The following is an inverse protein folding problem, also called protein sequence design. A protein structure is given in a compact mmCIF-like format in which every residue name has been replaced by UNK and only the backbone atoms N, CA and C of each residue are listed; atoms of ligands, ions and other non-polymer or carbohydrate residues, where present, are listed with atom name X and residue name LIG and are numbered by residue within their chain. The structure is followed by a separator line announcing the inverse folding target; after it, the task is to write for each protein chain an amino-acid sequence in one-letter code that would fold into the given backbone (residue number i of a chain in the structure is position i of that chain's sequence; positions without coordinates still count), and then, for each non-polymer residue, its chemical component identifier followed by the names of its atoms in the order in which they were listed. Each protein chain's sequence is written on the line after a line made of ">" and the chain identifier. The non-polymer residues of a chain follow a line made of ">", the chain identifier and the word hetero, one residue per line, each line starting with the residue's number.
data_IF_728844971783
#
_entry.id   IF_728844971783
#
_cell.length_a   1.000
_cell.length_b   1.000
_cell.length_c   1.000
_cell.angle_alpha   90.00
_cell.angle_beta   90.00
_cell.angle_gamma   90.00
#
_symmetry.space_group_name_H-M   'P 1'
#
loop_
_entity.id
_entity.type
_entity.pdbx_description
1 polymer ?
#
# COMPACT_ATOMS: atom_id res chain seq x y z
N UNK A 1 20.16 -14.49 -8.67
CA UNK A 1 20.42 -13.73 -7.28
C UNK A 1 19.76 -12.68 -7.90
N UNK A 2 18.44 -12.78 -6.81
CA UNK A 2 17.39 -11.79 -6.81
C UNK A 2 18.15 -10.14 -6.37
N UNK A 3 17.86 -9.49 -7.55
CA UNK A 3 18.15 -8.50 -7.11
C UNK A 3 17.63 -6.83 -6.24
N UNK A 4 18.05 -7.38 -5.26
CA UNK A 4 17.29 -6.37 -4.05
C UNK A 4 17.93 -4.44 -4.60
N UNK A 5 17.16 -3.96 -4.00
CA UNK A 5 17.07 -2.44 -4.37
C UNK A 5 17.23 -1.59 -5.52
N UNK A 6 18.00 -0.49 -5.42
CA UNK A 6 17.45 0.41 -6.67
C UNK A 6 17.80 -0.31 -8.31
N UNK A 7 16.84 -0.16 -9.06
CA UNK A 7 17.36 -0.81 -10.35
C UNK A 7 17.43 0.64 -11.37
N UNK A 8 17.88 0.08 -12.67
CA UNK A 8 17.75 1.10 -13.77
C UNK A 8 16.88 2.05 -13.70
N UNK A 9 15.14 1.19 -13.92
CA UNK A 9 13.65 1.49 -14.47
C UNK A 9 13.13 2.04 -13.25
N UNK A 10 13.35 1.74 -11.93
CA UNK A 10 12.85 2.18 -10.90
C UNK A 10 13.53 2.45 -9.33
N UNK A 11 13.98 3.33 -8.61
CA UNK A 11 14.67 3.25 -7.81
C UNK A 11 13.57 4.60 -6.91
N UNK A 12 14.60 4.66 -5.67
CA UNK A 12 14.13 5.06 -4.40
C UNK A 12 15.74 6.08 -4.02
N UNK A 13 15.58 7.11 -3.64
CA UNK A 13 16.71 7.62 -2.51
C UNK A 13 16.86 7.43 -1.09
N UNK A 14 15.84 6.87 -0.93
CA UNK A 14 15.27 5.73 0.59
C UNK A 14 15.83 4.80 0.41
N UNK A 15 16.11 4.02 -0.55
CA UNK A 15 16.64 2.55 -0.26
C UNK A 15 18.39 2.58 -0.39
N UNK A 16 18.99 2.33 0.18
CA UNK A 16 20.42 2.04 0.17
C UNK A 16 21.02 1.21 -0.56
N UNK A 17 22.29 1.26 -1.09
CA UNK A 17 23.22 0.84 -2.01
C UNK A 17 23.62 -0.69 -1.37
N UNK A 18 22.72 -1.39 -0.52
CA UNK A 18 22.48 -2.45 0.67
C UNK A 18 21.31 -3.10 0.05
N UNK A 19 20.62 -2.41 -0.41
CA UNK A 19 18.86 -2.44 -0.63
C UNK A 19 17.88 -2.54 0.56
N UNK A 20 18.56 -2.19 1.86
CA UNK A 20 17.70 -1.51 2.65
C UNK A 20 16.91 -0.32 2.53
N UNK A 21 15.37 0.00 2.72
CA UNK A 21 14.35 0.72 2.85
C UNK A 21 14.96 1.93 4.36
N UNK A 22 15.36 2.69 4.36
CA UNK A 22 15.48 3.96 5.36
C UNK A 22 14.66 3.62 6.57
N UNK A 23 15.05 4.13 8.05
CA UNK A 23 14.51 3.75 8.80
C UNK A 23 13.05 4.54 9.06
N UNK A 24 13.07 5.67 8.62
CA UNK A 24 12.15 6.89 8.84
C UNK A 24 10.73 6.06 8.60
N UNK A 25 10.93 5.39 7.33
CA UNK A 25 10.03 4.68 6.66
C UNK A 25 9.05 3.27 7.08
N UNK A 26 9.75 2.82 8.61
CA UNK A 26 9.04 1.68 9.17
C UNK A 26 9.03 1.67 10.19
N UNK A 27 8.95 0.14 11.37
CA UNK A 27 8.91 0.59 12.58
C UNK A 27 10.06 1.04 13.34
N UNK A 28 11.58 1.56 12.48
CA UNK A 28 12.21 1.99 13.44
C UNK A 28 12.39 3.80 13.35
N UNK A 29 11.27 4.12 12.22
CA UNK A 29 10.86 5.24 12.26
C UNK A 29 9.91 6.14 12.98
N UNK A 30 9.39 7.11 13.30
CA UNK A 30 8.91 7.86 13.77
C UNK A 30 7.15 7.85 13.14
N UNK A 31 6.58 6.88 13.87
CA UNK A 31 4.71 7.25 13.21
C UNK A 31 4.19 8.37 14.07
N UNK A 32 3.34 8.93 13.10
CA UNK A 32 2.53 10.26 13.75
C UNK A 32 1.17 9.48 14.71
N UNK A 33 1.05 8.26 14.82
CA UNK A 33 -0.21 7.62 15.29
C UNK A 33 0.06 6.35 15.83
N UNK A 34 -0.32 5.18 15.25
CA UNK A 34 0.26 3.93 15.67
C UNK A 34 0.95 2.84 14.74
N UNK A 35 0.96 3.28 12.96
CA UNK A 35 1.95 2.40 12.43
C UNK A 35 2.59 3.29 11.87
N UNK A 36 3.73 3.43 10.84
CA UNK A 36 4.70 4.24 10.54
C UNK A 36 3.80 4.45 9.47
N UNK A 37 3.67 5.62 8.86
CA UNK A 37 2.61 6.06 8.09
C UNK A 37 3.77 7.17 7.29
N UNK A 38 4.89 7.00 7.31
CA UNK A 38 5.90 8.00 6.60
C UNK A 38 6.03 7.15 5.13
N UNK A 39 5.32 7.14 4.09
CA UNK A 39 5.60 6.35 2.81
C UNK A 39 6.93 6.98 2.69
N UNK A 40 7.88 6.41 1.46
CA UNK A 40 9.01 7.24 0.47
C UNK A 40 8.53 7.56 -0.77
N UNK A 41 9.37 8.15 -1.68
CA UNK A 41 9.52 8.68 -2.82
C UNK A 41 9.74 7.75 -3.49
N UNK A 42 9.15 7.90 -4.16
CA UNK A 42 9.71 6.57 -5.73
C UNK A 42 9.25 7.62 -7.18
N UNK A 43 10.89 7.29 -7.97
CA UNK A 43 10.53 7.44 -9.48
C UNK A 43 11.10 5.88 -9.97
N UNK A 44 10.41 6.16 -11.31
CA UNK A 44 10.56 5.48 -12.62
C UNK A 44 10.89 5.89 -13.62
N UNK A 45 11.03 4.98 -14.83
CA UNK A 45 10.99 5.56 -16.43
C UNK A 45 9.79 5.77 -17.01
N UNK A 46 9.38 6.56 -17.96
CA UNK A 46 8.06 6.51 -18.50
C UNK A 46 7.78 5.17 -19.05
N UNK A 47 6.66 4.67 -18.61
CA UNK A 47 6.00 3.65 -19.29
C UNK A 47 5.98 3.73 -20.41
N UNK A 48 5.65 3.56 -22.21
CA UNK A 48 4.97 3.72 -22.93
C UNK A 48 3.61 3.71 -23.20
N UNK A 49 2.80 4.44 -23.49
CA UNK A 49 1.44 4.67 -23.72
C UNK A 49 0.77 4.73 -21.61
N UNK A 50 1.66 4.27 -21.37
CA UNK A 50 0.87 5.19 -19.42
C UNK A 50 0.24 6.42 -19.07
N UNK A 51 -1.02 6.35 -19.04
CA UNK A 51 -1.92 7.50 -19.25
C UNK A 51 -1.72 8.23 -17.63
N UNK A 52 -1.76 6.74 -16.54
CA UNK A 52 -1.93 7.16 -14.74
C UNK A 52 -0.52 6.21 -14.72
N UNK A 53 -0.68 5.96 -13.36
CA UNK A 53 0.02 4.66 -12.46
C UNK A 53 -0.15 4.72 -11.39
N UNK A 54 -0.83 3.26 -10.99
CA UNK A 54 -0.65 2.37 -9.99
C UNK A 54 0.60 1.94 -8.88
N UNK A 55 -0.29 1.85 -7.82
CA UNK A 55 1.24 0.82 -7.07
C UNK A 55 0.84 -0.40 -5.97
N UNK A 56 1.31 -1.08 -6.03
CA UNK A 56 0.95 -2.30 -5.06
C UNK A 56 2.44 -2.57 -3.92
N UNK A 57 2.38 -2.31 -2.61
CA UNK A 57 3.34 -2.93 -1.99
C UNK A 57 2.99 -4.20 -1.20
N UNK A 58 3.95 -5.43 -1.12
CA UNK A 58 3.45 -6.28 -0.08
C UNK A 58 4.74 -6.91 0.47
N UNK A 59 4.51 -7.23 1.47
CA UNK A 59 5.39 -8.42 2.18
C UNK A 59 5.11 -9.91 2.13
N UNK A 60 5.80 -11.08 1.29
CA UNK A 60 5.34 -11.78 1.61
C UNK A 60 6.07 -13.10 2.43
N UNK A 61 7.02 -12.52 3.08
CA UNK A 61 7.89 -13.02 4.15
C UNK A 61 6.55 -13.18 5.36
N UNK A 62 5.93 -12.00 5.59
CA UNK A 62 4.80 -12.03 6.83
C UNK A 62 3.45 -13.87 6.43
N UNK A 63 3.83 -13.89 5.50
CA UNK A 63 2.98 -15.09 5.43
C UNK A 63 3.60 -16.26 6.69
N UNK A 64 5.06 -16.65 7.00
CA UNK A 64 5.64 -16.88 8.19
C UNK A 64 5.15 -16.91 9.66
N UNK A 65 4.51 -15.32 9.43
CA UNK A 65 4.53 -14.83 10.62
C UNK A 65 2.71 -14.76 10.98
N UNK A 66 1.58 -14.25 9.95
CA UNK A 66 0.24 -13.96 10.05
C UNK A 66 -0.63 -15.09 9.10
N UNK A 67 -0.22 -15.92 8.62
CA UNK A 67 -0.36 -16.70 7.67
C UNK A 67 -0.98 -16.38 5.99
N UNK A 68 -0.79 -15.22 5.90
CA UNK A 68 -1.00 -14.64 4.29
C UNK A 68 0.04 -13.16 4.47
N UNK A 69 0.38 -13.02 3.15
CA UNK A 69 1.18 -11.48 2.52
C UNK A 69 0.09 -10.88 2.76
N UNK A 70 1.23 -9.72 3.74
CA UNK A 70 0.57 -8.16 4.24
C UNK A 70 1.21 -7.22 2.87
N UNK A 71 -0.48 -6.87 2.62
CA UNK A 71 -0.54 -5.44 1.99
C UNK A 71 -0.24 -4.23 2.55
N UNK A 72 0.95 -4.18 2.76
CA UNK A 72 1.05 -2.33 3.15
C UNK A 72 0.78 -1.41 2.16
N UNK A 73 0.60 -0.98 0.69
CA UNK A 73 -0.20 -0.41 0.18
C UNK A 73 -0.29 -0.18 -0.60
N UNK A 74 -1.45 0.15 -1.04
CA UNK A 74 -2.08 0.26 -2.44
C UNK A 74 -3.19 1.36 -2.95
N UNK A 75 -2.44 1.86 -3.99
CA UNK A 75 -2.54 3.37 -4.70
C UNK A 75 -2.82 3.46 -5.89
N UNK A 76 -4.08 3.98 -6.31
CA UNK A 76 -4.04 4.63 -7.72
C UNK A 76 -3.73 5.98 -8.10
N UNK A 77 -3.89 6.61 -9.07
CA UNK A 77 -4.03 8.32 -9.95
C UNK A 77 -3.36 8.82 -9.25
N UNK A 78 -1.77 7.68 -9.91
CA UNK A 78 -0.68 8.65 -9.68
C UNK A 78 -0.50 9.39 -11.35
N UNK A 79 0.02 10.48 -11.47
CA UNK A 79 -0.25 11.15 -12.66
C UNK A 79 1.05 11.58 -13.56
N UNK A 80 2.46 11.06 -12.80
CA UNK A 80 3.50 10.86 -13.61
C UNK A 80 4.42 10.37 -12.86
N UNK A 81 5.43 9.73 -13.56
CA UNK A 81 6.38 8.36 -13.06
C UNK A 81 6.98 9.24 -12.10
N UNK A 82 6.76 9.30 -10.81
CA UNK A 82 6.97 9.65 -9.50
C UNK A 82 5.75 9.87 -8.04
N UNK A 83 6.20 9.50 -7.23
CA UNK A 83 5.49 9.50 -6.08
C UNK A 83 6.08 10.61 -4.77
N UNK A 84 6.21 11.96 -4.51
CA UNK A 84 6.78 12.26 -3.47
C UNK A 84 6.64 11.15 -2.25
N UNK A 85 7.78 11.95 -1.41
CA UNK A 85 7.55 11.41 0.01
C UNK A 85 6.46 11.66 1.26
N UNK A 86 6.06 10.90 1.82
CA UNK A 86 4.62 11.18 2.58
C UNK A 86 3.35 11.36 1.94
N UNK A 87 3.55 11.05 0.13
CA UNK A 87 2.46 11.21 -0.40
C UNK A 87 0.78 10.56 -0.05
N UNK A 88 1.11 9.23 0.87
CA UNK A 88 -0.09 8.75 1.31
C UNK A 88 -0.74 9.35 2.38
N UNK A 89 0.66 10.26 3.09
CA UNK A 89 -0.34 10.98 4.78
C UNK A 89 -1.55 12.34 3.69
N UNK A 90 -0.56 12.66 3.17
CA UNK A 90 -1.86 13.67 2.40
C UNK A 90 -2.81 13.30 1.80
N UNK A 91 -2.97 12.12 1.36
CA UNK A 91 -4.34 11.32 0.75
C UNK A 91 -5.12 11.19 1.91
N UNK A 92 -4.28 10.53 2.86
CA UNK A 92 -4.98 10.30 4.05
C UNK A 92 -5.70 11.24 5.10
N UNK A 93 -4.99 12.54 5.37
CA UNK A 93 -5.53 13.39 6.09
C UNK A 93 -6.84 13.77 5.21
N UNK A 94 -6.71 14.03 4.50
CA UNK A 94 -7.70 14.68 3.65
C UNK A 94 -9.06 13.68 3.35
N UNK A 95 -8.98 12.22 3.29
CA UNK A 95 -10.01 11.80 3.21
C UNK A 95 -10.68 11.57 4.72
N UNK A 96 -9.49 11.83 5.97
CA UNK A 96 -9.88 11.78 7.08
C UNK A 96 -11.32 12.99 7.67
N UNK A 97 -10.74 14.35 6.59
CA UNK A 97 -11.87 15.04 6.99
C UNK A 97 -12.78 15.27 5.45
N UNK A 98 -13.11 14.51 4.71
CA UNK A 98 -14.27 14.19 3.97
C UNK A 98 -14.77 12.62 3.43
N UNK A 99 -14.90 12.00 4.90
CA UNK A 99 -15.48 10.30 5.00
C UNK A 99 -16.19 10.55 3.78
N UNK A 100 -16.49 9.37 3.00
CA UNK A 100 -17.97 8.86 2.01
C UNK A 100 -17.85 10.03 0.81
N UNK A 101 -16.71 10.76 0.81
CA UNK A 101 -16.55 11.50 -0.73
C UNK A 101 -15.24 10.93 -1.98
N UNK A 102 -15.45 11.20 -2.81
CA UNK A 102 -14.92 10.91 -3.80
C UNK A 102 -13.42 11.94 -3.45
N UNK A 103 -12.23 10.78 -3.48
CA UNK A 103 -10.98 11.64 -3.63
C UNK A 103 -10.60 12.61 -4.87
N UNK A 104 -9.74 13.69 -4.33
CA UNK A 104 -9.94 14.49 -5.24
C UNK A 104 -8.89 14.13 -6.26
N UNK A 105 -8.68 14.59 -7.99
CA UNK A 105 -7.58 14.30 -8.74
C UNK A 105 -6.24 14.42 -8.43
N UNK A 106 -6.17 15.40 -7.57
CA UNK A 106 -4.81 15.89 -7.37
C UNK A 106 -4.10 15.38 -6.30
N UNK A 107 -4.70 13.81 -5.72
CA UNK A 107 -4.38 13.31 -4.31
C UNK A 107 -4.44 11.63 -4.89
N UNK A 108 -3.63 10.93 -4.06
CA UNK A 108 -3.56 9.62 -4.40
C UNK A 108 -4.85 9.00 -4.21
N UNK A 109 -5.40 8.07 -4.89
CA UNK A 109 -6.66 7.02 -4.43
C UNK A 109 -5.98 5.48 -3.65
N UNK A 110 -6.55 6.16 -2.68
CA UNK A 110 -5.79 4.95 -1.91
C UNK A 110 -6.80 3.39 -1.37
N UNK A 111 -6.54 2.49 -1.40
CA UNK A 111 -7.06 0.98 -1.00
C UNK A 111 -6.29 1.10 0.55
N UNK A 112 -7.38 0.09 1.26
CA UNK A 112 -7.05 -0.68 2.29
C UNK A 112 -6.13 -1.44 2.44
N UNK A 113 -5.14 -1.09 3.50
CA UNK A 113 -3.72 -2.29 3.38
C UNK A 113 -4.35 -3.27 4.87
N UNK A 114 -3.42 -4.38 4.97
CA UNK A 114 -3.83 -5.53 5.80
C UNK A 114 -4.81 -5.42 6.94
N UNK A 115 -3.95 -4.16 7.83
CA UNK A 115 -4.38 -3.85 8.71
C UNK A 115 -5.93 -3.39 9.25
N UNK A 116 -6.90 -3.64 8.04
CA UNK A 116 -7.71 -3.49 8.33
C UNK A 116 -8.78 -4.36 10.04
N UNK A 117 -9.94 -3.09 10.12
CA UNK A 117 -10.05 -3.52 11.55
C UNK A 117 -11.33 -4.15 11.63
N UNK A 118 -11.78 -4.38 10.12
CA UNK A 118 -13.40 -5.39 9.86
C UNK A 118 -13.09 -6.46 8.80
N UNK A 119 -13.40 -7.77 8.68
CA UNK A 119 -13.11 -8.58 8.28
C UNK A 119 -14.41 -9.42 7.81
N UNK A 120 -14.93 -9.96 7.04
CA UNK A 120 -15.87 -11.16 6.74
C UNK A 120 -16.08 -11.64 7.34
N UNK A 121 -14.76 -12.78 8.14
CA UNK A 121 -14.90 -13.89 9.23
C UNK A 121 -14.02 -12.85 10.18
N UNK A 122 -14.79 -13.61 11.34
CA UNK A 122 -14.74 -12.20 12.57
C UNK A 122 -14.94 -13.59 13.42
N UNK A 123 -13.80 -14.39 13.99
CA UNK A 123 -13.98 -14.98 15.57
C UNK A 123 -12.25 -14.88 16.12
N UNK A 124 -11.46 -14.38 15.86
CA UNK A 124 -10.05 -14.25 16.36
C UNK A 124 -9.82 -12.86 17.58
N UNK A 125 -11.08 -12.75 18.03
CA UNK A 125 -10.76 -11.64 19.01
C UNK A 125 -11.10 -11.41 20.36
N UNK A 126 -10.34 -11.06 21.39
CA UNK A 126 -10.66 -11.46 22.61
C UNK A 126 -12.16 -11.19 23.11
N UNK A 127 -12.85 -12.10 23.88
CA UNK A 127 -14.61 -11.89 24.43
C UNK A 127 -14.29 -10.74 24.45
N UNK A 128 -15.49 -9.34 23.77
CA UNK A 128 -15.74 -8.06 24.11
C UNK A 128 -14.37 -6.68 23.57
N UNK A 129 -14.18 -7.64 22.49
CA UNK A 129 -13.55 -6.74 21.77
C UNK A 129 -14.59 -5.78 20.34
N UNK A 130 -14.09 -4.77 20.71
CA UNK A 130 -15.21 -4.05 19.11
C UNK A 130 -14.45 -4.01 18.03
N UNK A 131 -12.95 -4.68 17.98
CA UNK A 131 -12.50 -5.08 16.36
C UNK A 131 -13.00 -6.67 16.05
N UNK A 132 -12.88 -6.72 14.87
CA UNK A 132 -13.31 -7.67 13.95
C UNK A 132 -12.09 -7.77 13.00
N UNK A 133 -10.94 -7.65 12.99
CA UNK A 133 -10.13 -7.77 11.94
C UNK A 133 -9.08 -9.26 12.70
N UNK A 134 -8.58 -9.90 11.63
CA UNK A 134 -7.52 -10.96 11.88
C UNK A 134 -6.38 -11.10 12.67
N UNK A 135 -6.02 -10.11 12.46
CA UNK A 135 -4.58 -10.01 12.93
C UNK A 135 -4.37 -9.34 14.26
N UNK A 136 -3.44 -9.53 14.92
CA UNK A 136 -3.03 -9.38 16.10
C UNK A 136 -3.62 -7.89 16.60
N UNK A 137 -4.04 -7.50 17.79
CA UNK A 137 -4.55 -6.27 17.94
C UNK A 137 -3.49 -5.34 17.53
N UNK A 138 -2.50 -5.08 18.30
CA UNK A 138 -1.04 -4.67 18.47
C UNK A 138 -0.93 -4.28 16.79
N UNK A 139 -1.70 -4.98 15.24
CA UNK A 139 -1.05 -4.82 14.28
C UNK A 139 -2.40 -4.26 13.62
N UNK A 140 -3.92 -4.10 14.12
CA UNK A 140 -5.65 -3.89 13.52
C UNK A 140 -5.36 -2.60 13.80
N UNK A 141 -5.77 -1.81 12.50
CA UNK A 141 -6.31 -0.27 12.91
C UNK A 141 -7.54 0.07 13.85
N UNK A 142 -7.44 1.27 14.08
CA UNK A 142 -8.94 1.64 14.87
C UNK A 142 -10.26 1.08 14.51
N UNK A 143 -10.31 2.50 13.65
CA UNK A 143 -11.20 2.53 12.33
C UNK A 143 -10.88 1.71 10.60
N UNK A 144 -11.65 2.03 10.09
CA UNK A 144 -11.77 1.10 8.96
C UNK A 144 -11.15 1.91 8.42
N UNK A 145 -11.14 3.40 8.03
CA UNK A 145 -10.14 4.56 7.18
C UNK A 145 -8.76 4.39 7.84
N UNK A 146 -8.50 4.09 8.87
CA UNK A 146 -7.37 4.39 9.37
C UNK A 146 -5.89 3.53 8.45
N UNK A 147 -6.85 2.14 7.98
CA UNK A 147 -5.89 1.07 7.18
C UNK A 147 -5.88 1.74 5.07
N UNK A 148 -6.88 2.93 4.76
CA UNK A 148 -6.88 3.81 3.67
C UNK A 148 -5.58 4.14 3.03
N UNK A 149 -3.98 3.57 3.96
CA UNK A 149 -2.67 4.71 3.99
C UNK A 149 -1.32 3.76 3.73
N UNK A 150 -0.23 4.12 3.55
CA UNK A 150 0.61 3.35 3.55
C UNK A 150 1.16 3.24 5.33
N UNK A 151 1.34 1.21 5.22
CA UNK A 151 1.77 1.13 6.63
C UNK A 151 3.03 0.85 6.05
N UNK A 152 3.45 0.93 6.90
CA UNK A 152 5.44 0.75 6.54
C UNK A 152 5.87 -0.42 7.42
N UNK A 153 7.01 -0.96 6.76
CA UNK A 153 7.79 -2.10 7.15
C UNK A 153 7.56 -2.03 9.16
N UNK A 154 7.38 -3.23 9.38
CA UNK A 154 7.33 -3.78 10.68
C UNK A 154 7.32 -5.37 10.39
N UNK A 155 8.31 -6.03 10.28
CA UNK A 155 8.41 -7.31 10.22
C UNK A 155 8.92 -7.59 11.89
N UNK A 156 8.10 -8.76 12.54
CA UNK A 156 8.79 -8.90 13.68
C UNK A 156 9.76 -10.10 14.49
N UNK A 157 9.97 -11.06 13.02
CA UNK A 157 11.07 -12.16 13.16
C UNK A 157 11.69 -12.13 13.14
N UNK A 158 12.46 -11.24 11.49
CA UNK A 158 13.35 -11.08 10.85
C UNK A 158 13.76 -10.08 9.65
N UNK A 159 14.55 -9.70 9.16
CA UNK A 159 14.70 -8.74 7.95
C UNK A 159 13.86 -9.48 7.32
N UNK A 160 12.53 -8.63 6.63
CA UNK A 160 11.66 -9.05 5.39
C UNK A 160 12.10 -8.09 4.08
N UNK A 161 11.78 -8.99 3.27
CA UNK A 161 11.62 -8.40 1.73
C UNK A 161 10.64 -8.13 1.16
N UNK A 162 10.36 -6.91 0.68
CA UNK A 162 9.11 -6.17 0.54
C UNK A 162 8.80 -6.21 -1.19
N UNK A 163 8.06 -6.78 -1.41
CA UNK A 163 7.77 -5.85 -3.11
C UNK A 163 6.97 -5.03 -3.58
N UNK A 164 7.60 -3.80 -4.20
CA UNK A 164 6.57 -2.96 -4.73
C UNK A 164 6.77 -2.78 -6.04
N UNK A 165 5.62 -3.05 -6.52
CA UNK A 165 5.25 -3.12 -8.32
C UNK A 165 4.17 -1.76 -8.27
N UNK A 166 5.04 -1.08 -9.20
CA UNK A 166 4.18 -0.13 -10.47
C UNK A 166 3.82 -0.72 -11.62
N UNK A 167 2.04 -0.28 -11.87
CA UNK A 167 1.52 -0.78 -12.46
C UNK A 167 1.78 0.94 -13.78
N UNK A 168 1.53 0.79 -15.20
CA UNK A 168 1.51 1.47 -15.80
C UNK A 168 0.40 1.35 -16.52
N UNK A 169 -0.50 2.27 -17.23
CA UNK A 169 -1.96 2.08 -16.89
C UNK A 169 -2.36 3.07 -18.71
N UNK A 170 -3.18 2.50 -19.51
CA UNK A 170 -3.41 3.15 -20.51
C UNK A 170 -4.80 4.13 -20.52
N UNK A 171 -5.20 4.00 -19.12
CA UNK A 171 -6.24 5.14 -18.81
C UNK A 171 -6.04 5.75 -17.51
N UNK A 172 -6.88 7.08 -17.62
CA UNK A 172 -6.84 8.10 -16.55
C UNK A 172 -7.46 7.12 -15.14
N UNK A 173 -7.18 7.47 -14.38
CA UNK A 173 -7.70 6.71 -12.81
C UNK A 173 -8.94 7.08 -12.58
N UNK A 174 -9.61 8.19 -13.25
CA UNK A 174 -11.36 8.05 -13.46
C UNK A 174 -12.04 7.45 -13.95
N UNK A 175 -11.05 6.23 -14.96
CA UNK A 175 -11.95 5.59 -15.90
C UNK A 175 -11.75 4.15 -15.31
N UNK A 176 -11.16 3.98 -13.71
CA UNK A 176 -11.10 2.83 -13.14
C UNK A 176 -12.38 2.27 -12.59
N UNK A 177 -12.94 1.09 -12.97
CA UNK A 177 -14.28 0.54 -12.25
C UNK A 177 -14.03 -1.12 -11.76
N UNK A 178 -14.58 -1.52 -11.15
CA UNK A 178 -15.04 -3.26 -10.19
C UNK A 178 -16.13 -3.04 -9.88
N UNK A 179 -16.88 -4.68 -9.97
CA UNK A 179 -17.87 -4.82 -10.02
C UNK A 179 -17.88 -5.38 -8.26
N UNK A 180 -19.10 -5.07 -7.98
CA UNK A 180 -19.44 -5.87 -6.75
C UNK A 180 -20.02 -7.21 -6.74
N UNK A 181 -20.27 -7.73 -5.57
CA UNK A 181 -20.75 -9.42 -6.17
C UNK A 181 -22.19 -9.48 -6.58
N UNK A 182 -23.08 -8.49 -6.69
CA UNK A 182 -23.79 -8.22 -7.30
C UNK A 182 -24.00 -7.52 -8.57
N UNK A 183 -22.36 -7.36 -9.27
CA UNK A 183 -22.27 -6.67 -10.26
C UNK A 183 -22.19 -5.23 -11.00
N UNK A 184 -22.83 -4.91 -9.56
CA UNK A 184 -22.69 -2.96 -9.93
C UNK A 184 -21.87 -2.66 -10.26
N UNK A 185 -21.53 -1.87 -10.76
CA UNK A 185 -19.92 -1.09 -11.40
C UNK A 185 -20.00 0.16 -9.80
N UNK A 186 -18.55 0.48 -9.73
CA UNK A 186 -18.01 1.39 -8.69
C UNK A 186 -16.84 1.76 -9.15
N UNK A 187 -16.68 3.18 -8.86
CA UNK A 187 -15.68 3.61 -8.93
C UNK A 187 -14.31 3.47 -8.29
N UNK A 188 -12.88 3.51 -8.57
CA UNK A 188 -11.85 3.33 -7.23
C UNK A 188 -11.65 4.29 -6.73
N UNK A 189 -12.53 5.61 -6.64
CA UNK A 189 -12.61 6.89 -6.35
C UNK A 189 -12.74 7.21 -4.58
N UNK A 190 -12.68 6.09 -3.92
CA UNK A 190 -12.68 5.63 -2.56
C UNK A 190 -11.98 4.72 -1.79
N UNK A 191 -11.79 4.46 -0.90
CA UNK A 191 -10.97 3.20 -0.27
C UNK A 191 -11.82 1.99 -0.87
N UNK A 192 -10.61 1.45 -1.57
CA UNK A 192 -11.29 -0.05 -2.33
C UNK A 192 -10.38 -1.53 -1.63
N UNK A 193 -10.53 -2.51 -1.54
CA UNK A 193 -9.59 -3.71 -1.57
C UNK A 193 -8.88 -3.76 -2.76
N UNK A 194 -7.97 -4.85 -2.28
CA UNK A 194 -6.78 -4.93 -3.02
C UNK A 194 -7.41 -5.60 -4.13
N UNK A 195 -8.20 -6.67 -4.23
CA UNK A 195 -9.59 -7.38 -5.18
C UNK A 195 -10.30 -6.43 -6.28
N UNK A 196 -10.72 -5.34 -5.11
CA UNK A 196 -11.62 -4.32 -6.42
C UNK A 196 -10.35 -3.57 -7.30
N UNK A 197 -9.06 -3.35 -6.90
CA UNK A 197 -7.62 -2.64 -7.40
C UNK A 197 -7.21 -3.73 -8.45
N UNK A 198 -7.03 -4.65 -8.02
CA UNK A 198 -6.23 -5.55 -9.25
C UNK A 198 -8.03 -6.15 -10.53
N UNK A 199 -9.19 -6.26 -10.13
CA UNK A 199 -9.93 -6.51 -10.90
C UNK A 199 -10.15 -5.24 -12.35
N UNK A 200 -10.02 -3.43 -11.55
CA UNK A 200 -9.88 -2.39 -12.05
C UNK A 200 -9.30 -2.18 -13.31
N UNK A 201 -7.68 -2.75 -12.75
CA UNK A 201 -6.43 -2.10 -13.55
C UNK A 201 -6.69 -3.38 -14.56
N UNK A 202 -6.32 -5.02 -14.23
CA UNK A 202 -6.37 -5.95 -14.95
C UNK A 202 -5.99 -5.38 -16.88
N UNK A 203 -7.10 -4.98 -17.35
CA UNK A 203 -7.02 -4.61 -18.64
C UNK A 203 -6.54 -3.68 -18.85
N UNK A 204 -6.35 -2.87 -18.23
CA UNK A 204 -5.54 -1.97 -18.68
C UNK A 204 -4.15 -1.35 -18.24
N UNK A 205 -3.08 -2.00 -17.95
CA UNK A 205 -1.74 -2.28 -17.34
C UNK A 205 -1.00 -2.73 -18.64
N UNK A 206 -0.07 -1.30 -19.36
CA UNK A 206 0.53 -1.59 -20.43
C UNK A 206 2.03 -2.10 -20.00
N UNK A 207 2.19 -2.27 -18.63
CA UNK A 207 3.71 -2.15 -17.99
C UNK A 207 3.81 -2.50 -16.62
N UNK A 208 4.60 -3.16 -16.17
CA UNK A 208 4.98 -3.26 -14.75
C UNK A 208 6.48 -3.03 -14.42
N UNK A 209 6.60 -2.24 -13.46
CA UNK A 209 7.80 -2.23 -13.14
C UNK A 209 8.40 -2.46 -11.64
N UNK A 210 9.54 -3.23 -10.68
CA UNK A 210 9.13 -3.94 -9.85
C UNK A 210 10.51 -3.83 -8.92
N UNK A 211 10.20 -3.13 -7.87
CA UNK A 211 11.11 -2.54 -6.58
C UNK A 211 11.62 -3.37 -5.56
N UNK A 212 12.31 -4.65 -5.33
CA UNK A 212 12.28 -5.22 -4.31
C UNK A 212 13.30 -4.95 -3.67
N UNK A 213 12.71 -4.96 -1.88
CA UNK A 213 14.00 -3.66 -1.28
C UNK A 213 14.15 -4.91 0.23
N UNK A 214 14.72 -4.41 1.46
CA UNK A 214 14.42 -5.16 2.18
C UNK A 214 13.82 -4.04 3.60
N UNK A 215 13.84 -4.42 4.75
CA UNK A 215 13.25 -3.45 5.96
C UNK A 215 14.29 -4.41 7.07
N UNK A 216 15.05 -4.26 7.80
CA UNK A 216 15.36 -4.63 9.04
C UNK A 216 14.33 -4.81 10.18
N UNK A 217 14.82 -6.27 10.70
CA UNK A 217 13.89 -6.71 11.81
C UNK A 217 13.27 -5.01 12.83
N UNK A 218 12.46 -5.77 13.14
CA UNK A 218 11.44 -4.32 14.14
C UNK A 218 12.38 -4.47 15.76
N UNK A 219 12.70 -3.94 16.16
CA UNK A 219 13.44 -4.04 17.43
C UNK A 219 14.94 -4.67 18.07
N UNK A 220 15.54 -4.48 16.66
CA UNK A 220 16.77 -4.87 16.07
C UNK A 220 17.63 -3.37 16.30
N UNK A 221 18.28 -3.20 16.98
CA UNK A 221 19.50 -2.21 17.29
C UNK A 221 20.32 -2.30 15.83
#
# INVERSE_FOLDING_TARGET
>A
MHKLGNKTQIKSKSVNEHGYLHDVHGAHGKASFRFPDHSFELKWDKMPNAKSYALLLEDFDAMKVIGFPFIHWVAVNVKENFVSEAASKLAFDHLKENLGKAMPSNLLWQGYNSSVSKTLVTENKEKGSSLNGILPEMFTSLELEDAAQYFGPYPPDKDHVYTLTVFGLDVDASELEYKDADGLSHKLDKPYYVGDFLQAVDTHVVGTYTLNFKYRQAGSN
#
